data_IF_528714896616
#
_entry.id   IF_528714896616
#
_cell.length_a   1.000
_cell.length_b   1.000
_cell.length_c   1.000
_cell.angle_alpha   90.00
_cell.angle_beta   90.00
_cell.angle_gamma   90.00
#
_symmetry.space_group_name_H-M   'P 1'
#
loop_
_entity.id
_entity.type
_entity.pdbx_description
1 polymer ?
#
# COMPACT_ATOMS: atom_id res chain seq x y z
N UNK A 1 -23.37 -5.47 24.56
CA UNK A 1 -23.02 -4.72 23.25
C UNK A 1 -21.36 -4.90 23.27
N UNK A 2 -20.67 -5.73 22.55
CA UNK A 2 -19.23 -5.76 22.20
C UNK A 2 -19.13 -4.07 20.91
N UNK A 3 -18.58 -3.06 21.67
CA UNK A 3 -17.96 -2.38 20.40
C UNK A 3 -17.11 -2.54 19.71
N UNK A 4 -16.74 -2.97 18.36
CA UNK A 4 -16.32 -3.37 17.88
C UNK A 4 -15.70 -2.59 17.23
N UNK A 5 -14.35 -1.75 17.47
CA UNK A 5 -13.56 -0.67 16.53
C UNK A 5 -12.86 -1.45 15.56
N UNK A 6 -13.40 -0.68 14.11
CA UNK A 6 -12.86 -1.77 12.75
C UNK A 6 -11.68 -1.55 12.46
N UNK A 7 -10.81 -2.06 12.22
CA UNK A 7 -9.08 -1.78 11.70
C UNK A 7 -9.17 -1.87 10.77
N UNK A 8 -7.91 -0.74 10.09
CA UNK A 8 -7.64 0.11 9.53
C UNK A 8 -7.03 -0.14 8.53
N UNK A 9 -6.95 -1.04 7.56
CA UNK A 9 -6.15 -1.32 6.51
C UNK A 9 -6.13 -0.94 5.37
N UNK A 10 -4.70 -1.03 4.96
CA UNK A 10 -4.34 -0.32 3.27
C UNK A 10 -3.82 -2.18 2.86
N UNK A 11 -4.58 -1.79 1.41
CA UNK A 11 -4.07 -2.76 0.36
C UNK A 11 -3.06 -1.79 -0.47
N UNK A 12 -1.91 -2.56 -0.78
CA UNK A 12 -1.03 -1.97 -1.61
C UNK A 12 -0.93 -2.91 -3.07
N UNK A 13 -1.47 -2.16 -4.35
CA UNK A 13 -1.63 -3.33 -5.26
C UNK A 13 -0.97 -2.81 -6.66
N UNK A 14 0.48 -3.87 -6.80
CA UNK A 14 1.28 -3.15 -8.22
C UNK A 14 0.90 -4.32 -9.31
N UNK A 15 1.98 -4.10 -10.43
CA UNK A 15 1.72 -4.09 -11.85
C UNK A 15 2.08 -5.85 -11.78
N UNK A 16 0.73 -6.72 -11.78
CA UNK A 16 1.22 -7.98 -11.87
C UNK A 16 -0.26 -8.48 -12.24
N UNK A 17 -0.37 -9.19 -13.49
CA UNK A 17 -1.50 -9.83 -13.60
C UNK A 17 -2.76 -10.32 -12.44
N UNK A 18 -1.51 -11.00 -11.15
CA UNK A 18 -2.39 -11.57 -9.71
C UNK A 18 -3.55 -10.42 -9.42
N UNK A 19 -3.47 -9.52 -10.18
CA UNK A 19 -4.24 -7.68 -9.50
C UNK A 19 -5.77 -7.73 -9.55
N UNK A 20 -5.65 -8.98 -11.04
CA UNK A 20 -6.73 -9.48 -11.04
C UNK A 20 -7.75 -9.54 -10.08
N UNK A 21 -7.22 -10.59 -8.94
CA UNK A 21 -7.82 -11.10 -7.72
C UNK A 21 -8.02 -10.51 -7.11
N UNK A 22 -7.69 -8.74 -7.05
CA UNK A 22 -7.84 -7.96 -5.78
C UNK A 22 -9.61 -7.74 -5.47
N UNK A 23 -10.63 -7.91 -5.99
CA UNK A 23 -11.93 -7.93 -5.66
C UNK A 23 -12.04 -9.27 -4.85
N UNK A 24 -11.45 -10.47 -5.31
CA UNK A 24 -11.91 -11.78 -4.43
C UNK A 24 -11.16 -11.30 -2.95
N UNK A 25 -9.50 -10.71 -2.72
CA UNK A 25 -9.18 -10.67 -1.77
C UNK A 25 -9.72 -9.46 -0.91
N UNK A 26 -10.33 -8.66 -1.08
CA UNK A 26 -11.03 -7.79 -0.51
C UNK A 26 -12.21 -8.26 -0.07
N UNK A 27 -12.80 -8.91 -0.60
CA UNK A 27 -14.12 -9.71 -0.29
C UNK A 27 -13.99 -11.05 0.90
N UNK A 28 -12.69 -11.15 0.75
CA UNK A 28 -12.06 -12.04 2.39
C UNK A 28 -12.46 -11.27 3.60
N UNK A 29 -12.05 -9.86 3.91
CA UNK A 29 -12.18 -9.07 5.06
C UNK A 29 -13.97 -8.37 5.53
N UNK A 30 -14.38 -8.96 6.59
CA UNK A 30 -15.69 -8.72 7.25
C UNK A 30 -15.88 -6.96 7.07
N UNK A 31 -16.28 -6.34 6.28
CA UNK A 31 -17.20 -5.19 6.59
C UNK A 31 -17.46 -4.44 7.77
N UNK A 32 -17.70 -5.40 8.95
CA UNK A 32 -17.98 -4.63 10.36
C UNK A 32 -16.72 -4.80 10.94
N UNK A 33 -15.44 -5.49 10.52
CA UNK A 33 -14.03 -5.68 11.47
C UNK A 33 -13.49 -4.81 10.73
N UNK A 34 -12.99 -4.80 9.10
CA UNK A 34 -12.08 -3.74 8.53
C UNK A 34 -13.10 -2.37 8.07
N UNK A 35 -11.88 -1.60 7.92
CA UNK A 35 -12.05 -0.22 6.65
C UNK A 35 -10.95 -0.28 5.85
N UNK A 36 -11.15 -0.80 4.97
CA UNK A 36 -9.96 -0.75 3.67
C UNK A 36 -9.82 0.41 2.82
N UNK A 37 -8.48 0.82 2.69
CA UNK A 37 -8.00 1.77 1.65
C UNK A 37 -7.24 0.81 0.49
N UNK A 38 -7.28 1.16 -0.89
CA UNK A 38 -6.78 0.62 -1.80
C UNK A 38 -5.53 1.64 -1.95
N UNK A 39 -4.31 0.96 -2.37
CA UNK A 39 -3.65 2.16 -2.93
C UNK A 39 -2.78 0.90 -4.19
N UNK A 40 -3.13 2.06 -5.74
CA UNK A 40 -2.25 1.32 -6.80
C UNK A 40 -1.52 1.96 -7.85
N UNK A 41 -0.66 1.16 -8.19
CA UNK A 41 0.30 2.02 -9.08
C UNK A 41 -0.60 1.89 -10.41
N UNK A 42 0.34 2.84 -11.10
CA UNK A 42 -0.86 3.04 -12.80
C UNK A 42 -0.51 1.50 -13.32
N UNK A 43 0.58 1.01 -13.40
CA UNK A 43 0.36 -0.74 -13.95
C UNK A 43 -0.59 -1.39 -12.99
N UNK A 44 -0.98 -1.47 -11.97
CA UNK A 44 -2.02 -2.12 -11.28
C UNK A 44 -3.42 -1.58 -11.81
N UNK A 45 -3.64 -0.65 -12.16
CA UNK A 45 -4.67 0.09 -12.70
C UNK A 45 -5.26 -0.22 -14.06
N UNK A 46 -4.10 -0.82 -14.84
CA UNK A 46 -4.90 -1.40 -16.25
C UNK A 46 -5.22 -2.79 -15.25
N UNK A 47 -5.32 -3.54 -14.58
CA UNK A 47 -6.10 -5.26 -14.35
C UNK A 47 -6.99 -4.83 -13.20
N UNK A 48 -7.43 -3.23 -12.91
CA UNK A 48 -8.41 -3.16 -11.90
C UNK A 48 -9.32 -2.01 -12.04
N UNK A 49 -8.80 -1.46 -12.65
CA UNK A 49 -10.25 0.11 -13.39
C UNK A 49 -11.22 -0.99 -14.18
N UNK A 50 -11.30 -1.98 -14.80
CA UNK A 50 -12.56 -2.63 -15.19
C UNK A 50 -12.76 -3.40 -14.06
N UNK A 51 -12.44 -4.09 -13.06
CA UNK A 51 -13.28 -4.20 -12.12
C UNK A 51 -13.87 -3.10 -11.31
N UNK A 52 -15.49 -4.18 -10.98
CA UNK A 52 -16.51 -3.21 -10.59
C UNK A 52 -16.35 -3.44 -9.17
N UNK A 53 -15.89 -3.16 -8.19
CA UNK A 53 -16.04 -3.09 -6.54
C UNK A 53 -16.92 -3.15 -6.02
N UNK A 54 -17.67 -4.35 -5.36
CA UNK A 54 -18.87 -4.74 -4.70
C UNK A 54 -18.93 -3.84 -3.58
N UNK A 55 -17.88 -2.99 -3.00
CA UNK A 55 -17.97 -2.15 -1.97
C UNK A 55 -18.01 -0.81 -1.94
N UNK A 56 -17.64 0.34 -1.37
CA UNK A 56 -17.25 1.89 -1.32
C UNK A 56 -15.73 1.15 -1.15
N UNK A 57 -14.51 1.21 -1.86
CA UNK A 57 -13.25 1.08 -1.85
C UNK A 57 -13.19 1.96 -2.17
N UNK A 58 -12.12 3.01 -1.29
CA UNK A 58 -11.13 4.39 -1.96
C UNK A 58 -10.08 3.21 -2.54
N UNK A 59 -9.53 4.21 -3.73
CA UNK A 59 -8.78 3.75 -4.06
C UNK A 59 -7.80 4.73 -4.66
N UNK A 60 -6.59 4.84 -4.24
CA UNK A 60 -5.64 6.31 -4.21
C UNK A 60 -4.74 5.54 -5.02
N UNK A 61 -3.93 6.48 -5.85
CA UNK A 61 -2.82 6.31 -6.86
C UNK A 61 -2.42 7.47 -6.64
N UNK A 62 -0.88 7.68 -7.07
CA UNK A 62 0.33 8.28 -7.29
C UNK A 62 -0.42 9.73 -7.35
N UNK A 63 -1.68 10.18 -8.20
CA UNK A 63 -1.70 11.43 -8.60
C UNK A 63 -2.73 12.13 -7.21
N UNK A 64 -2.65 11.00 -6.60
CA UNK A 64 -3.76 11.61 -5.28
C UNK A 64 -2.57 12.69 -4.30
N UNK A 65 -1.67 11.47 -4.34
CA UNK A 65 -0.37 12.59 -3.68
C UNK A 65 0.01 13.78 -3.77
N UNK A 66 -0.24 14.84 -5.15
CA UNK A 66 0.39 15.35 -5.39
C UNK A 66 -0.68 16.89 -5.60
N UNK A 67 -1.82 16.50 -4.98
CA UNK A 67 -3.08 17.47 -4.37
C UNK A 67 -2.19 18.78 -3.39
N UNK A 68 -1.01 18.89 -2.65
CA UNK A 68 -0.89 19.70 -2.09
C UNK A 68 0.17 20.92 -2.95
N UNK A 69 -0.58 21.81 -2.35
CA UNK A 69 0.32 22.86 -2.97
C UNK A 69 1.47 23.71 -2.08
N UNK A 70 1.18 23.84 -0.90
CA UNK A 70 1.90 24.74 -0.20
C UNK A 70 2.45 24.01 1.04
N UNK A 71 3.82 24.20 1.61
CA UNK A 71 4.50 24.24 2.47
C UNK A 71 3.58 23.72 3.56
N UNK A 72 3.27 23.11 4.36
CA UNK A 72 2.39 22.42 5.77
C UNK A 72 1.01 22.02 5.20
N UNK A 73 0.17 21.47 3.84
CA UNK A 73 -0.33 21.16 3.35
C UNK A 73 0.30 19.44 3.96
N UNK A 74 -1.28 18.80 4.25
CA UNK A 74 -1.24 17.49 4.39
C UNK A 74 -1.02 16.10 3.35
N UNK A 75 -0.03 15.83 3.87
CA UNK A 75 0.94 14.77 3.07
C UNK A 75 0.44 13.38 3.00
N UNK A 76 -0.05 13.17 1.57
CA UNK A 76 -1.09 11.68 1.62
C UNK A 76 -0.14 10.66 2.35
N UNK A 77 0.49 10.25 1.94
CA UNK A 77 1.39 9.35 2.43
C UNK A 77 1.45 8.94 3.70
N UNK A 78 2.50 10.40 4.43
CA UNK A 78 2.21 10.26 5.66
C UNK A 78 0.87 10.20 6.85
N UNK A 79 -0.09 10.92 6.25
CA UNK A 79 -1.59 9.95 6.56
C UNK A 79 -2.04 8.52 6.27
N UNK A 80 -1.43 8.36 5.19
CA UNK A 80 -1.79 7.01 5.28
C UNK A 80 -1.14 5.67 6.25
N UNK A 81 0.15 6.59 6.51
CA UNK A 81 0.71 5.69 7.68
C UNK A 81 0.11 6.04 8.38
N UNK A 82 0.10 7.26 9.16
CA UNK A 82 -1.04 7.20 10.08
C UNK A 82 -2.50 6.81 10.66
N UNK A 83 -3.01 6.54 9.44
CA UNK A 83 -3.94 6.01 9.81
C UNK A 83 -4.30 4.85 9.72
N UNK A 84 -3.24 3.68 9.00
CA UNK A 84 -3.27 2.22 9.14
C UNK A 84 -2.74 1.85 9.94
N UNK A 85 -3.54 0.62 10.66
CA UNK A 85 -2.76 -0.39 11.84
C UNK A 85 -1.65 -1.17 11.00
N UNK A 86 -2.16 -1.54 9.54
CA UNK A 86 -1.61 -2.77 8.71
C UNK A 86 -1.59 -1.94 7.73
N UNK A 87 -0.25 -2.48 6.52
CA UNK A 87 -0.56 -2.42 5.34
C UNK A 87 0.05 -3.61 4.48
N UNK A 88 -1.16 -4.38 3.66
CA UNK A 88 -0.29 -5.19 3.13
C UNK A 88 0.02 -4.92 1.79
N UNK A 89 0.42 -5.86 0.85
CA UNK A 89 1.37 -5.40 -0.34
C UNK A 89 1.05 -6.74 -1.48
N UNK A 90 -0.04 -6.74 -1.76
CA UNK A 90 -0.35 -7.97 -2.78
C UNK A 90 -1.59 -7.87 -4.36
N UNK A 91 -1.04 -8.00 -5.26
CA UNK A 91 1.00 -8.32 -5.42
C UNK A 91 1.77 -7.73 -4.85
N UNK A 92 2.65 -7.99 -4.85
CA UNK A 92 3.96 -7.43 -5.10
C UNK A 92 4.62 -7.61 -6.54
N UNK A 93 5.17 -6.87 -7.78
CA UNK A 93 5.09 -7.04 -8.76
C UNK A 93 7.25 -7.33 -8.39
N UNK A 94 7.72 -8.14 -9.36
CA UNK A 94 8.92 -8.10 -9.31
C UNK A 94 9.85 -6.37 -9.62
N UNK A 95 9.38 -5.67 -10.83
CA UNK A 95 9.56 -4.30 -10.53
C UNK A 95 9.60 -3.60 -9.27
N UNK A 96 8.67 -4.05 -8.07
CA UNK A 96 8.82 -3.12 -7.02
C UNK A 96 9.56 -3.98 -6.01
N UNK A 97 9.72 -5.15 -5.64
CA UNK A 97 10.05 -6.13 -4.73
C UNK A 97 11.89 -5.46 -4.89
N UNK A 98 12.45 -5.02 -5.44
CA UNK A 98 13.81 -4.43 -5.40
C UNK A 98 13.52 -2.50 -4.75
N UNK A 99 12.22 -2.10 -5.12
CA UNK A 99 12.25 -0.70 -4.63
C UNK A 99 12.38 -0.42 -3.09
N UNK A 100 11.89 -1.76 -2.58
CA UNK A 100 12.17 -1.69 -0.86
C UNK A 100 13.03 -2.88 -0.63
N UNK A 101 13.66 -3.22 -0.85
CA UNK A 101 15.22 -4.34 -0.89
C UNK A 101 15.96 -3.80 -1.28
N UNK A 102 16.38 -2.35 -1.02
CA UNK A 102 17.68 -1.61 -0.59
C UNK A 102 18.20 -2.41 0.44
N UNK A 103 19.00 -3.43 0.03
CA UNK A 103 20.00 -4.05 0.92
C UNK A 103 20.56 -3.20 1.81
N UNK A 104 21.16 -2.74 2.74
CA UNK A 104 22.21 -2.38 3.97
C UNK A 104 23.54 -2.98 3.27
N UNK A 105 23.95 -3.18 2.24
CA UNK A 105 25.49 -3.68 2.48
C UNK A 105 26.04 -3.25 3.09
N UNK A 106 26.68 -4.43 3.83
CA UNK A 106 27.72 -3.76 4.94
C UNK A 106 28.94 -2.95 4.34
N UNK A 107 28.92 -2.05 4.83
CA UNK A 107 30.41 -1.30 5.47
C UNK A 107 30.94 -1.90 6.62
N UNK A 108 31.58 -2.98 6.77
CA UNK A 108 31.92 -3.72 8.02
C UNK A 108 33.36 -4.15 7.50
N UNK A 109 34.29 -3.22 6.69
CA UNK A 109 35.25 -3.57 6.26
C UNK A 109 36.31 -1.67 6.56
N UNK A 110 36.56 -2.02 7.99
CA UNK A 110 37.78 -1.62 7.78
C UNK A 110 37.92 -0.91 9.44
N UNK A 111 37.68 -2.26 10.36
CA UNK A 111 38.62 -2.50 11.82
C UNK A 111 39.09 -3.62 11.33
N UNK A 112 40.37 -3.50 10.68
CA UNK A 112 41.47 -4.48 10.36
C UNK A 112 42.55 -3.47 9.65
N UNK A 113 42.86 -2.70 9.88
CA UNK A 113 44.46 -1.86 9.65
C UNK A 113 44.78 -1.61 11.16
N UNK A 114 45.37 -2.28 11.87
CA UNK A 114 46.20 -1.71 13.25
C UNK A 114 46.97 -0.41 13.03
N UNK A 115 47.13 -0.18 14.43
CA UNK A 115 48.56 0.34 15.02
C UNK A 115 49.37 1.17 14.33
#
# INVERSE_FOLDING_TARGET
MINIIPALYIVGVTGSVAAIKLEQLLGEFGREEFELKVIATEKALHFIRSQGFKSEITVLTDTDEWLWSNRGDPVLHIQLRDWADLCLVAPLSHEYCHVGTREREREHASEDLLL
#
